data_IF_856880550330
#
_entry.id   IF_856880550330
#
_cell.length_a   1.000
_cell.length_b   1.000
_cell.length_c   1.000
_cell.angle_alpha   90.00
_cell.angle_beta   90.00
_cell.angle_gamma   90.00
#
_symmetry.space_group_name_H-M   'P 1'
#
loop_
_entity.id
_entity.type
_entity.pdbx_description
1 polymer ?
#
# COMPACT_ATOMS: atom_id res chain seq x y z
N UNK A 1 -4.90 -14.60 -8.13
CA UNK A 1 -3.84 -14.11 -7.57
C UNK A 1 -4.02 -12.83 -7.33
N UNK A 2 -3.83 -12.26 -6.10
CA UNK A 2 -3.95 -11.05 -5.46
C UNK A 2 -3.00 -10.68 -6.02
N UNK A 3 -2.84 -8.82 -6.49
CA UNK A 3 -1.62 -8.71 -6.58
C UNK A 3 -0.48 -8.35 -5.51
N UNK A 4 0.64 -8.57 -5.72
CA UNK A 4 2.08 -8.31 -4.36
C UNK A 4 2.44 -6.85 -4.42
N UNK A 5 2.42 -6.21 -3.50
CA UNK A 5 2.91 -4.83 -3.53
C UNK A 5 4.21 -5.16 -2.63
N UNK A 6 5.35 -4.77 -3.26
CA UNK A 6 6.66 -4.89 -2.48
C UNK A 6 7.27 -3.98 -1.65
N UNK A 7 6.17 -2.48 -1.71
CA UNK A 7 6.42 -1.47 -0.85
C UNK A 7 5.04 -0.27 -1.18
N UNK A 8 5.03 0.50 -0.32
CA UNK A 8 3.51 1.36 -0.79
C UNK A 8 4.02 1.93 -2.15
N UNK A 9 5.06 2.46 -2.71
CA UNK A 9 5.85 2.66 -4.18
C UNK A 9 5.66 1.70 -5.23
N UNK A 10 5.14 0.35 -4.99
CA UNK A 10 5.31 -0.48 -6.34
C UNK A 10 4.41 -1.57 -6.07
N UNK A 11 3.41 -1.84 -6.84
CA UNK A 11 2.37 -3.14 -6.36
C UNK A 11 2.52 -3.61 -8.04
N UNK A 12 2.29 -5.20 -7.84
CA UNK A 12 2.47 -5.79 -9.59
C UNK A 12 1.24 -6.80 -9.25
N UNK A 13 1.20 -7.12 -10.01
CA UNK A 13 -0.05 -8.33 -10.61
C UNK A 13 0.15 -9.18 -11.73
N UNK A 14 0.36 -10.44 -11.87
CA UNK A 14 0.14 -11.14 -12.61
C UNK A 14 -1.36 -11.57 -13.13
N UNK A 15 -2.39 -11.15 -13.85
CA UNK A 15 -3.88 -11.63 -13.83
C UNK A 15 -3.99 -11.88 -15.60
N UNK A 16 -5.17 -12.85 -15.23
CA UNK A 16 -6.14 -12.89 -16.71
C UNK A 16 -7.42 -12.13 -16.58
N UNK A 17 -7.87 -11.42 -17.83
CA UNK A 17 -8.63 -10.35 -17.59
C UNK A 17 -9.38 -10.64 -19.45
N UNK A 18 -10.77 -10.73 -19.22
CA UNK A 18 -11.31 -11.00 -21.13
C UNK A 18 -12.77 -10.42 -21.31
N UNK A 19 -12.97 -10.34 -22.22
CA UNK A 19 -14.94 -10.07 -22.78
C UNK A 19 -15.31 -11.28 -22.96
N UNK A 20 -16.92 -11.43 -22.02
CA UNK A 20 -17.45 -12.00 -22.59
C UNK A 20 -18.11 -11.75 -23.64
N UNK A 21 -18.37 -12.32 -24.86
CA UNK A 21 -19.09 -11.87 -26.19
C UNK A 21 -20.70 -12.51 -26.33
N UNK A 22 -21.68 -12.67 -26.65
CA UNK A 22 -22.87 -12.71 -26.53
C UNK A 22 -23.95 -12.55 -27.84
N UNK A 23 -24.48 -13.41 -28.37
CA UNK A 23 -25.32 -13.06 -29.32
C UNK A 23 -26.65 -12.96 -28.63
N UNK A 24 -27.54 -12.01 -30.14
CA UNK A 24 -28.84 -11.58 -28.85
C UNK A 24 -30.09 -11.98 -30.12
N UNK A 25 -30.70 -12.89 -30.14
CA UNK A 25 -31.69 -13.50 -30.89
C UNK A 25 -33.23 -12.49 -30.92
N UNK A 26 -33.95 -13.22 -31.96
CA UNK A 26 -34.68 -12.28 -32.26
C UNK A 26 -36.08 -12.02 -30.90
N UNK A 27 -35.57 -12.93 -30.14
CA UNK A 27 -36.89 -12.55 -28.80
C UNK A 27 -35.77 -11.24 -27.75
N UNK A 28 -34.60 -11.16 -28.03
CA UNK A 28 -33.85 -10.40 -27.16
C UNK A 28 -32.94 -10.69 -26.03
N UNK A 29 -33.02 -12.13 -26.32
CA UNK A 29 -32.59 -12.86 -25.33
C UNK A 29 -30.49 -13.23 -25.84
N UNK A 30 -30.00 -12.77 -24.81
CA UNK A 30 -28.74 -12.82 -24.98
C UNK A 30 -28.21 -14.11 -24.62
N UNK A 31 -27.56 -14.93 -25.61
CA UNK A 31 -26.75 -16.16 -25.79
C UNK A 31 -24.98 -16.05 -25.26
N UNK A 32 -24.31 -16.40 -24.78
CA UNK A 32 -23.14 -16.67 -24.58
C UNK A 32 -22.46 -17.03 -25.72
N UNK A 33 -21.27 -16.58 -26.33
CA UNK A 33 -20.77 -17.01 -27.32
C UNK A 33 -19.28 -18.13 -26.95
N UNK A 34 -18.78 -17.48 -25.82
CA UNK A 34 -17.22 -17.44 -25.35
C UNK A 34 -16.65 -15.91 -24.74
N UNK A 35 -15.59 -16.98 -23.89
CA UNK A 35 -14.69 -15.33 -23.65
C UNK A 35 -13.40 -15.34 -24.75
N UNK A 36 -13.28 -13.80 -24.84
CA UNK A 36 -11.51 -13.95 -25.41
C UNK A 36 -10.83 -13.07 -24.06
N UNK A 37 -9.55 -13.78 -23.64
CA UNK A 37 -9.17 -12.75 -22.41
C UNK A 37 -7.69 -12.84 -22.97
N UNK A 38 -7.34 -11.97 -22.37
CA UNK A 38 -5.20 -11.21 -22.07
C UNK A 38 -4.85 -12.19 -20.57
N UNK A 39 -3.51 -12.81 -20.91
CA UNK A 39 -2.70 -12.57 -19.70
C UNK A 39 -1.58 -10.93 -19.18
N UNK A 40 -2.00 -10.86 -18.23
CA UNK A 40 -1.49 -9.53 -18.38
C UNK A 40 -0.60 -9.54 -17.12
N UNK A 41 0.83 -8.65 -17.02
CA UNK A 41 1.91 -8.15 -15.99
C UNK A 41 1.12 -6.79 -15.96
N UNK A 42 0.67 -6.12 -14.53
CA UNK A 42 0.67 -5.16 -14.19
C UNK A 42 1.68 -4.62 -13.28
N UNK A 43 2.13 -3.64 -13.61
CA UNK A 43 2.76 -2.86 -12.26
C UNK A 43 2.39 -1.67 -11.81
N UNK A 44 2.50 -0.94 -11.02
CA UNK A 44 1.94 0.39 -10.51
C UNK A 44 3.02 1.34 -9.60
N UNK A 45 3.48 1.93 -10.44
CA UNK A 45 4.80 2.72 -9.39
C UNK A 45 4.08 4.11 -9.03
N UNK A 46 3.75 4.55 -7.52
CA UNK A 46 3.73 5.78 -6.77
C UNK A 46 4.71 6.46 -7.72
N UNK A 47 4.76 8.06 -7.19
CA UNK A 47 5.41 9.18 -7.79
C UNK A 47 6.01 9.91 -6.23
N UNK A 48 7.07 10.29 -5.74
CA UNK A 48 7.26 11.33 -4.78
C UNK A 48 7.26 12.50 -4.99
N UNK A 49 7.19 12.82 -6.21
CA UNK A 49 6.86 14.68 -6.75
C UNK A 49 6.05 14.83 -6.69
N UNK A 50 5.05 14.25 -7.36
CA UNK A 50 3.78 14.47 -8.18
C UNK A 50 2.42 13.91 -7.36
N UNK A 51 1.46 14.31 -7.54
CA UNK A 51 -0.33 13.86 -7.35
C UNK A 51 -0.62 12.55 -7.86
N UNK A 52 0.11 11.58 -8.28
CA UNK A 52 -0.37 11.12 -9.41
C UNK A 52 1.08 9.22 -9.86
N UNK A 53 0.18 8.10 -9.45
CA UNK A 53 0.76 6.78 -10.01
C UNK A 53 0.99 6.15 -11.45
N UNK A 54 1.80 5.29 -11.86
CA UNK A 54 1.55 5.63 -13.27
C UNK A 54 1.77 4.03 -13.17
N UNK A 55 0.54 3.29 -13.64
CA UNK A 55 0.02 1.98 -14.23
C UNK A 55 1.35 1.33 -15.41
N UNK A 56 2.22 0.25 -15.29
CA UNK A 56 2.21 -0.10 -16.61
C UNK A 56 1.57 -1.44 -16.90
N UNK A 57 1.49 -1.85 -18.24
CA UNK A 57 0.88 -3.11 -18.27
C UNK A 57 1.73 -3.78 -19.97
N UNK A 58 1.91 -4.97 -19.76
CA UNK A 58 2.47 -5.64 -20.43
C UNK A 58 1.60 -7.13 -20.84
N UNK A 59 0.58 -7.07 -21.74
CA UNK A 59 0.28 -8.31 -22.57
C UNK A 59 0.67 -9.69 -22.60
N UNK A 60 0.72 -10.72 -22.20
CA UNK A 60 1.26 -11.51 -22.19
C UNK A 60 1.35 -12.73 -23.46
N UNK A 61 -0.62 -13.36 -23.33
CA UNK A 61 -0.77 -14.13 -24.18
C UNK A 61 -2.31 -13.49 -24.55
N UNK A 62 -2.71 -14.02 -25.77
CA UNK A 62 -4.37 -14.36 -25.75
C UNK A 62 -4.46 -15.63 -25.62
N UNK A 63 -6.03 -15.49 -25.52
CA UNK A 63 -6.67 -16.84 -25.60
C UNK A 63 -8.08 -16.55 -25.70
N UNK A 64 -8.57 -17.81 -26.52
CA UNK A 64 -9.79 -17.86 -26.61
C UNK A 64 -11.27 -19.11 -26.27
N UNK A 65 -11.95 -18.92 -25.45
CA UNK A 65 -12.92 -20.06 -24.91
C UNK A 65 -13.79 -19.88 -24.87
N UNK A 66 -14.39 -20.61 -26.23
CA UNK A 66 -15.88 -20.50 -26.90
C UNK A 66 -16.94 -21.57 -25.81
N UNK A 67 -17.60 -21.07 -25.81
CA UNK A 67 -18.83 -21.74 -24.95
C UNK A 67 -19.33 -23.06 -25.25
N UNK A 68 -20.39 -23.80 -24.76
CA UNK A 68 -20.76 -24.81 -25.58
C UNK A 68 -22.24 -24.80 -25.45
N UNK A 69 -23.51 -25.47 -26.28
CA UNK A 69 -24.22 -25.76 -26.72
C UNK A 69 -25.02 -26.77 -27.37
N UNK A 70 -25.97 -27.23 -26.61
CA UNK A 70 -26.71 -28.23 -27.70
C UNK A 70 -28.13 -27.64 -28.36
N UNK A 71 -28.28 -26.39 -28.37
CA UNK A 71 -28.85 -25.92 -29.34
C UNK A 71 -28.26 -25.73 -30.43
N UNK A 72 -28.55 -26.12 -31.54
CA UNK A 72 -28.08 -26.09 -33.19
C UNK A 72 -27.97 -24.19 -33.60
N UNK A 73 -28.62 -23.60 -33.01
CA UNK A 73 -28.60 -21.88 -33.55
C UNK A 73 -27.60 -21.57 -32.73
N UNK A 74 -27.48 -21.73 -31.52
CA UNK A 74 -26.62 -21.26 -31.09
C UNK A 74 -24.85 -21.92 -31.38
N UNK A 75 -25.10 -23.17 -31.26
CA UNK A 75 -23.65 -23.98 -31.09
C UNK A 75 -22.83 -23.21 -33.06
N UNK A 76 -24.21 -22.84 -33.70
CA UNK A 76 -23.49 -22.03 -35.44
C UNK A 76 -22.80 -20.82 -34.83
N UNK A 77 -23.78 -20.17 -34.21
CA UNK A 77 -22.98 -19.04 -33.42
C UNK A 77 -21.86 -18.83 -32.85
N UNK A 78 -21.46 -19.80 -31.94
CA UNK A 78 -20.61 -19.87 -31.17
C UNK A 78 -19.44 -20.65 -32.31
N UNK A 79 -19.53 -21.14 -33.23
CA UNK A 79 -18.25 -21.73 -34.64
C UNK A 79 -18.41 -20.46 -35.07
N UNK A 80 -18.97 -19.72 -35.21
CA UNK A 80 -19.06 -18.35 -36.41
C UNK A 80 -17.79 -17.41 -35.34
N UNK A 81 -18.41 -17.00 -34.00
CA UNK A 81 -17.34 -16.33 -33.23
C UNK A 81 -16.19 -16.90 -32.96
N UNK A 82 -15.93 -18.49 -32.65
CA UNK A 82 -14.35 -18.69 -32.62
C UNK A 82 -14.04 -18.45 -34.13
N UNK A 83 -14.15 -18.26 -35.07
CA UNK A 83 -13.77 -17.92 -36.48
C UNK A 83 -13.34 -16.40 -36.61
N UNK A 84 -14.03 -15.92 -35.76
CA UNK A 84 -14.33 -14.16 -36.14
C UNK A 84 -13.61 -13.64 -35.04
N UNK A 85 -13.69 -14.07 -33.74
CA UNK A 85 -12.99 -13.31 -32.65
C UNK A 85 -11.58 -12.45 -32.82
N UNK A 86 -10.78 -13.39 -32.99
CA UNK A 86 -9.17 -13.01 -33.44
C UNK A 86 -8.90 -11.82 -34.52
N UNK A 87 -10.50 -11.24 -34.95
CA UNK A 87 -10.70 -10.05 -35.69
C UNK A 87 -11.57 -8.25 -34.95
N UNK A 88 -12.25 -9.00 -34.07
CA UNK A 88 -12.94 -8.45 -33.30
C UNK A 88 -11.66 -7.50 -32.45
N UNK A 89 -12.12 -6.10 -32.52
CA UNK A 89 -11.30 -4.99 -31.65
C UNK A 89 -11.51 -5.17 -29.96
N UNK A 90 -10.69 -5.08 -29.50
CA UNK A 90 -10.52 -4.76 -28.10
C UNK A 90 -9.37 -3.81 -27.16
N UNK A 91 -10.23 -2.52 -26.54
CA UNK A 91 -9.16 -2.23 -25.63
C UNK A 91 -9.06 -2.42 -24.19
N UNK A 92 -8.05 -1.69 -24.53
CA UNK A 92 -7.27 -1.31 -22.15
C UNK A 92 -7.31 -0.30 -22.03
N UNK A 93 -7.73 0.07 -21.04
CA UNK A 93 -7.77 1.33 -20.48
C UNK A 93 -7.53 1.12 -19.16
N UNK A 94 -6.92 2.54 -18.16
CA UNK A 94 -7.36 2.38 -16.59
C UNK A 94 -7.94 3.13 -16.58
N UNK A 95 -8.73 3.22 -15.38
CA UNK A 95 -9.77 4.29 -14.93
C UNK A 95 -9.94 4.82 -13.56
N UNK A 96 -10.24 5.83 -13.31
CA UNK A 96 -10.77 6.20 -12.17
C UNK A 96 -12.06 5.89 -11.80
N UNK A 97 -12.32 5.31 -10.45
CA UNK A 97 -13.51 5.16 -9.87
C UNK A 97 -14.58 5.99 -9.51
N UNK A 98 -13.73 7.54 -9.36
CA UNK A 98 -13.89 8.98 -9.15
C UNK A 98 -14.25 9.58 -10.39
N UNK A 99 -15.24 10.26 -9.71
CA UNK A 99 -15.29 11.98 -10.90
C UNK A 99 -14.06 12.54 -11.11
N UNK A 100 -14.06 12.78 -12.57
CA UNK A 100 -12.97 13.42 -13.21
C UNK A 100 -12.59 14.69 -12.30
N UNK A 101 -13.13 15.32 -11.63
CA UNK A 101 -13.07 16.84 -10.84
C UNK A 101 -12.46 15.78 -9.26
N UNK A 102 -12.08 14.48 -8.73
CA UNK A 102 -11.25 13.93 -8.01
C UNK A 102 -9.56 13.60 -8.58
N UNK A 103 -9.85 12.44 -9.49
CA UNK A 103 -9.07 11.56 -10.29
C UNK A 103 -8.81 11.37 -11.58
N UNK A 104 -8.20 11.40 -12.54
CA UNK A 104 -8.03 11.41 -13.59
C UNK A 104 -7.34 10.32 -14.40
N UNK A 105 -7.19 9.67 -15.33
CA UNK A 105 -6.40 8.68 -15.45
C UNK A 105 -6.44 8.89 -17.49
N UNK A 106 -4.75 8.78 -17.44
CA UNK A 106 -4.50 9.45 -18.92
C UNK A 106 -3.09 8.66 -19.15
N UNK A 107 -3.33 8.26 -20.64
CA UNK A 107 -3.65 8.72 -21.78
C UNK A 107 -5.16 7.62 -21.53
N UNK A 108 -5.94 7.68 -23.03
CA UNK A 108 -7.29 7.00 -23.20
C UNK A 108 -6.73 5.82 -23.37
N UNK A 109 -7.97 5.11 -24.16
CA UNK A 109 -8.05 3.29 -24.27
C UNK A 109 -7.24 3.46 -25.61
N UNK A 110 -6.26 2.24 -25.65
CA UNK A 110 -5.60 1.88 -26.25
C UNK A 110 -6.60 0.49 -26.93
N UNK A 111 -6.46 0.24 -28.39
CA UNK A 111 -7.19 -0.71 -29.11
C UNK A 111 -6.73 -1.08 -30.15
N UNK A 112 -7.02 -2.49 -29.93
CA UNK A 112 -6.24 -3.00 -31.24
C UNK A 112 -7.21 -4.53 -31.00
N UNK A 113 -7.04 -5.40 -32.74
CA UNK A 113 -7.58 -6.72 -32.30
C UNK A 113 -6.96 -7.49 -31.54
N UNK A 114 -8.05 -8.55 -31.02
CA UNK A 114 -7.17 -9.68 -30.38
C UNK A 114 -5.86 -10.27 -30.79
N UNK A 115 -6.01 -10.42 -32.22
CA UNK A 115 -4.76 -11.41 -33.01
C UNK A 115 -3.89 -9.88 -32.58
N UNK A 116 -3.98 -8.87 -32.84
CA UNK A 116 -2.33 -7.71 -33.42
C UNK A 116 -2.20 -7.63 -31.55
N UNK A 117 -3.11 -7.75 -30.20
CA UNK A 117 -2.43 -7.85 -29.28
C UNK A 117 -1.97 -9.49 -28.72
N UNK A 118 -1.90 -10.33 -29.30
CA UNK A 118 -1.40 -11.63 -29.14
C UNK A 118 0.14 -11.44 -30.04
N UNK A 119 0.11 -11.43 -31.06
CA UNK A 119 0.96 -10.72 -31.81
C UNK A 119 2.54 -9.66 -31.30
N UNK A 120 1.78 -8.88 -30.11
CA UNK A 120 2.42 -7.66 -29.82
C UNK A 120 3.81 -7.98 -29.18
N UNK A 121 4.96 -7.63 -29.29
CA UNK A 121 6.21 -7.82 -28.54
C UNK A 121 6.05 -8.02 -27.03
N UNK A 122 6.20 -9.09 -26.34
CA UNK A 122 6.33 -9.14 -24.75
C UNK A 122 7.21 -8.51 -24.10
N UNK A 123 7.60 -7.66 -25.49
CA UNK A 123 8.58 -6.38 -24.19
C UNK A 123 8.47 -4.67 -24.08
N UNK A 124 7.30 -4.82 -25.08
CA UNK A 124 6.67 -3.59 -25.22
C UNK A 124 4.96 -3.38 -23.60
N UNK A 125 5.70 -2.01 -22.86
CA UNK A 125 5.05 -1.82 -21.76
C UNK A 125 4.01 -0.46 -22.23
N UNK A 126 3.08 -0.57 -22.30
CA UNK A 126 1.88 0.05 -22.11
C UNK A 126 1.96 1.06 -20.79
N UNK A 127 1.45 2.47 -20.67
CA UNK A 127 1.21 3.01 -19.34
C UNK A 127 0.24 3.93 -19.30
N UNK A 128 0.03 3.78 -17.78
CA UNK A 128 -1.61 5.09 -17.64
C UNK A 128 -1.23 5.84 -16.26
N UNK A 129 -1.21 6.67 -16.35
CA UNK A 129 -1.13 8.09 -15.11
C UNK A 129 -2.21 8.09 -14.46
N UNK A 130 -2.21 8.02 -13.65
CA UNK A 130 -3.72 8.17 -12.15
C UNK A 130 -3.47 9.26 -11.80
N UNK A 131 -4.43 10.33 -11.86
CA UNK A 131 -3.78 11.48 -11.25
C UNK A 131 -4.92 11.77 -10.17
N UNK A 132 -4.39 12.91 -9.16
CA UNK A 132 -5.03 13.30 -8.13
C UNK A 132 -5.24 14.64 -7.98
N UNK A 133 -5.66 15.38 -7.89
CA UNK A 133 -6.40 16.97 -7.88
C UNK A 133 -6.54 17.32 -6.90
N UNK A 134 -5.47 18.46 -6.58
CA UNK A 134 -5.28 18.62 -5.18
C UNK A 134 -6.05 20.12 -4.60
N UNK A 135 -6.68 20.53 -5.25
CA UNK A 135 -7.72 21.74 -5.21
C UNK A 135 -8.93 20.70 -5.03
N UNK A 136 -9.14 19.38 -4.65
CA UNK A 136 -10.29 18.53 -4.67
C UNK A 136 -10.33 18.50 -2.72
N UNK A 137 -9.51 18.74 -1.93
CA UNK A 137 -8.80 18.51 -0.58
C UNK A 137 -9.06 19.67 0.44
N UNK A 138 -9.70 19.75 1.07
CA UNK A 138 -9.18 20.72 2.49
C UNK A 138 -8.92 20.05 3.85
N UNK A 139 -8.54 18.69 3.44
CA UNK A 139 -7.98 18.07 4.95
C UNK A 139 -6.65 18.64 4.88
N UNK A 140 -5.93 18.43 6.33
CA UNK A 140 -4.85 18.68 6.53
C UNK A 140 -3.99 17.25 5.18
N UNK A 141 -2.36 17.96 5.07
CA UNK A 141 -1.61 17.29 4.03
C UNK A 141 -2.78 16.87 2.57
N UNK A 142 -3.79 17.83 2.35
CA UNK A 142 -4.77 17.59 1.23
C UNK A 142 -4.71 16.29 0.59
N UNK A 143 -5.15 15.41 1.60
CA UNK A 143 -4.95 14.11 1.62
C UNK A 143 -6.71 13.43 0.56
N UNK A 144 -6.23 12.59 0.08
CA UNK A 144 -7.02 12.27 -1.13
C UNK A 144 -6.66 10.80 -1.03
N UNK A 145 -7.81 9.78 -0.98
CA UNK A 145 -7.73 8.23 -1.43
C UNK A 145 -8.42 8.55 -3.23
N UNK A 146 -8.32 7.63 -3.96
CA UNK A 146 -8.60 7.27 -4.81
C UNK A 146 -8.61 5.78 -5.12
N UNK A 147 -9.42 5.09 -6.13
CA UNK A 147 -9.56 3.57 -6.57
C UNK A 147 -9.77 3.87 -7.49
N UNK A 148 -8.65 2.77 -8.72
CA UNK A 148 -8.70 2.92 -10.05
C UNK A 148 -8.95 1.16 -10.10
N UNK A 149 -9.19 0.96 -11.43
CA UNK A 149 -9.03 -0.65 -12.03
C UNK A 149 -8.53 -0.45 -13.65
N UNK A 150 -8.09 -1.95 -13.66
CA UNK A 150 -8.11 -1.87 -15.52
C UNK A 150 -9.13 -2.04 -15.98
N UNK A 151 -10.05 -1.65 -17.31
CA UNK A 151 -11.29 -2.36 -17.86
C UNK A 151 -10.56 -3.07 -19.54
N UNK A 152 -10.93 -3.87 -19.87
CA UNK A 152 -11.06 -4.55 -21.15
C UNK A 152 -12.30 -4.64 -21.56
N UNK A 153 -12.42 -3.77 -22.64
CA UNK A 153 -13.57 -4.14 -23.56
C UNK A 153 -13.30 -4.76 -24.80
N UNK A 154 -14.62 -4.51 -25.15
CA UNK A 154 -14.36 -5.47 -27.06
C UNK A 154 -15.28 -4.28 -27.41
N UNK A 155 -15.28 -4.52 -29.04
CA UNK A 155 -15.97 -3.50 -29.99
C UNK A 155 -16.59 -4.78 -30.45
N UNK A 156 -18.33 -4.06 -31.46
CA UNK A 156 -19.20 -4.86 -31.27
C UNK A 156 -19.43 -5.04 -33.01
N UNK A 157 -18.67 -6.01 -33.44
CA UNK A 157 -19.46 -6.80 -34.26
C UNK A 157 -21.20 -6.46 -34.48
N UNK A 158 -21.71 -7.58 -35.16
CA UNK A 158 -22.86 -8.28 -34.88
C UNK A 158 -23.24 -9.10 -33.01
N UNK A 159 -22.26 -9.10 -32.16
CA UNK A 159 -22.42 -8.76 -30.95
C UNK A 159 -22.02 -7.73 -30.10
N UNK A 160 -22.80 -8.52 -28.88
CA UNK A 160 -22.57 -7.83 -27.72
C UNK A 160 -21.81 -8.38 -26.96
N UNK A 161 -20.89 -7.60 -25.74
CA UNK A 161 -20.17 -8.00 -24.79
C UNK A 161 -20.15 -7.43 -23.70
N UNK A 162 -19.76 -8.17 -22.84
CA UNK A 162 -19.62 -8.09 -21.61
C UNK A 162 -17.84 -7.55 -21.08
N UNK A 163 -17.38 -6.31 -20.66
CA UNK A 163 -15.95 -6.02 -20.53
C UNK A 163 -15.74 -6.80 -18.98
N UNK A 164 -14.35 -6.93 -19.04
CA UNK A 164 -13.33 -7.42 -17.91
C UNK A 164 -13.05 -6.07 -17.58
N UNK A 165 -13.13 -6.31 -15.97
CA UNK A 165 -12.71 -5.05 -15.00
C UNK A 165 -11.92 -5.91 -13.38
N UNK A 166 -11.16 -5.22 -13.92
CA UNK A 166 -10.37 -5.42 -12.09
C UNK A 166 -10.72 -5.45 -11.54
N UNK A 167 -9.84 -5.83 -10.17
CA UNK A 167 -10.47 -5.20 -8.75
C UNK A 167 -9.90 -4.13 -8.45
N UNK A 168 -10.97 -3.02 -7.79
CA UNK A 168 -10.57 -1.88 -7.65
C UNK A 168 -8.93 -1.86 -6.74
N UNK A 169 -8.06 -0.95 -6.67
CA UNK A 169 -6.97 -0.76 -6.04
C UNK A 169 -6.93 0.89 -5.78
N UNK A 170 -6.61 1.22 -4.63
CA UNK A 170 -6.54 1.84 -3.75
C UNK A 170 -5.25 2.93 -3.42
N UNK A 171 -5.12 4.44 -4.32
CA UNK A 171 -3.96 5.29 -4.15
C UNK A 171 -4.44 6.42 -2.71
N UNK A 172 -3.17 6.56 -1.86
CA UNK A 172 -3.23 7.61 -1.27
C UNK A 172 -2.59 8.60 -1.80
N UNK A 173 -3.35 9.88 -1.89
CA UNK A 173 -2.06 11.31 -2.66
C UNK A 173 -2.09 12.40 -1.47
N UNK A 174 -1.21 12.91 -1.35
CA UNK A 174 -0.81 14.11 -0.25
C UNK A 174 -0.51 15.14 -0.79
N UNK A 175 -0.20 16.35 0.04
CA UNK A 175 0.60 17.28 -0.23
C UNK A 175 1.54 17.99 0.60
N UNK A 176 2.11 16.68 1.92
CA UNK A 176 2.58 17.23 3.12
C UNK A 176 3.88 17.75 2.67
N UNK A 177 4.08 18.96 3.58
CA UNK A 177 5.46 19.76 3.30
C UNK A 177 6.30 19.18 3.95
N UNK A 178 6.38 18.49 5.08
CA UNK A 178 7.30 17.92 6.14
C UNK A 178 7.96 17.19 5.67
N UNK A 179 8.64 16.25 3.99
CA UNK A 179 9.18 15.47 3.80
C UNK A 179 10.51 15.85 2.84
N UNK A 180 11.31 16.16 3.34
CA UNK A 180 12.66 16.22 2.63
C UNK A 180 13.40 15.05 2.69
N UNK A 181 14.66 14.88 1.74
CA UNK A 181 15.52 14.26 1.30
C UNK A 181 17.04 14.89 1.00
N UNK A 182 17.68 15.03 1.54
CA UNK A 182 19.41 16.25 1.22
C UNK A 182 18.73 17.39 0.78
N UNK A 183 18.08 17.64 1.45
CA UNK A 183 17.83 18.89 1.01
C UNK A 183 16.47 19.65 -0.34
N UNK A 184 16.17 18.16 -0.91
CA UNK A 184 15.31 18.15 -1.46
C UNK A 184 13.73 18.21 -1.24
N UNK A 185 12.97 19.06 -1.41
CA UNK A 185 11.54 19.00 -1.09
C UNK A 185 10.88 17.80 -1.92
N UNK A 186 10.11 17.03 -0.78
CA UNK A 186 8.96 16.19 -1.48
C UNK A 186 7.67 15.96 -0.94
N UNK A 187 6.96 17.76 -1.58
CA UNK A 187 5.82 18.12 -0.88
C UNK A 187 4.79 17.56 -1.37
N UNK A 188 4.73 16.37 -2.32
CA UNK A 188 3.12 15.82 -2.50
C UNK A 188 3.92 14.67 -3.38
N UNK A 189 3.02 13.35 -3.00
CA UNK A 189 3.05 12.40 -3.77
C UNK A 189 2.23 11.71 -4.03
N UNK A 190 2.27 10.64 -4.98
CA UNK A 190 0.72 9.38 -4.36
C UNK A 190 1.71 8.10 -4.07
N UNK A 191 0.58 7.21 -3.29
CA UNK A 191 1.33 5.90 -3.17
C UNK A 191 0.10 4.84 -3.29
N UNK A 192 0.67 3.53 -3.19
CA UNK A 192 -0.56 2.46 -3.41
C UNK A 192 -0.66 1.98 -2.04
N UNK A 193 -1.92 2.58 -1.75
CA UNK A 193 -2.76 1.97 -0.19
C UNK A 193 -2.67 0.88 0.42
N UNK A 194 -2.63 -0.40 -0.50
CA UNK A 194 -3.58 -1.77 0.12
C UNK A 194 -2.83 -2.01 0.71
N UNK A 195 -1.65 -1.54 1.44
CA UNK A 195 -0.69 -2.45 2.34
C UNK A 195 -0.62 -2.01 3.12
N UNK A 196 -0.42 -3.17 4.35
CA UNK A 196 -0.53 -2.33 5.81
C UNK A 196 0.91 -2.01 6.47
N UNK A 197 1.14 -0.98 6.19
CA UNK A 197 2.19 0.36 6.60
C UNK A 197 2.91 -0.82 7.59
N UNK A 198 4.75 -1.44 8.02
CA UNK A 198 4.97 -1.73 8.96
C UNK A 198 6.20 -1.28 8.94
N UNK A 199 6.93 -0.69 9.82
CA UNK A 199 8.73 -0.96 10.02
C UNK A 199 9.20 -2.09 10.08
N UNK A 200 10.58 -2.75 9.91
CA UNK A 200 10.84 -4.22 10.00
C UNK A 200 11.89 -3.65 10.53
N UNK A 201 12.30 -4.51 11.87
CA UNK A 201 13.81 -4.74 12.36
C UNK A 201 14.09 -6.32 12.10
N UNK A 202 15.23 -6.77 12.17
CA UNK A 202 15.80 -8.20 11.87
C UNK A 202 16.43 -8.40 13.70
N UNK A 203 16.26 -9.18 14.39
CA UNK A 203 17.04 -9.22 15.71
C UNK A 203 18.18 -10.18 15.33
N UNK A 204 18.76 -10.90 14.18
CA UNK A 204 19.73 -10.72 13.21
C UNK A 204 21.16 -9.71 12.78
N UNK A 205 20.29 -9.12 12.41
CA UNK A 205 20.53 -7.47 12.20
C UNK A 205 21.17 -7.03 13.27
N UNK A 206 22.98 -6.30 13.26
CA UNK A 206 23.31 -6.32 14.46
C UNK A 206 23.46 -4.99 14.59
N UNK A 207 22.55 -4.38 13.01
CA UNK A 207 23.09 -3.02 13.42
C UNK A 207 21.92 -2.17 14.60
N UNK A 208 20.38 -3.20 14.91
CA UNK A 208 19.40 -2.81 15.78
C UNK A 208 18.95 -4.19 16.63
N UNK A 209 20.05 -5.31 16.58
CA UNK A 209 19.63 -6.08 17.83
C UNK A 209 18.92 -6.65 18.94
N UNK A 210 19.59 -5.35 19.71
CA UNK A 210 18.92 -5.09 21.18
C UNK A 210 17.92 -3.96 21.03
N UNK A 211 17.31 -3.33 20.29
CA UNK A 211 16.76 -2.48 19.99
C UNK A 211 14.98 -3.06 19.45
N UNK A 212 15.49 -4.64 18.41
CA UNK A 212 14.20 -5.29 18.06
C UNK A 212 13.76 -5.79 18.99
N UNK A 213 15.09 -7.09 19.99
CA UNK A 213 14.77 -7.31 21.26
C UNK A 213 13.87 -6.78 22.12
N UNK A 214 13.95 -5.18 22.45
CA UNK A 214 13.41 -4.44 23.53
C UNK A 214 12.05 -4.37 22.70
N UNK A 215 12.03 -4.04 21.55
CA UNK A 215 10.41 -3.72 20.71
C UNK A 215 9.75 -4.97 20.85
N UNK A 216 10.31 -5.93 20.74
CA UNK A 216 9.52 -7.47 20.58
C UNK A 216 9.01 -7.88 21.86
N UNK A 217 10.05 -7.40 23.11
CA UNK A 217 9.77 -7.70 24.30
C UNK A 217 8.26 -6.74 24.70
N UNK A 218 8.31 -5.51 24.28
CA UNK A 218 7.21 -4.88 24.52
C UNK A 218 5.93 -5.03 24.37
N UNK A 219 6.18 -5.75 22.68
CA UNK A 219 5.01 -6.38 21.75
C UNK A 219 4.49 -7.76 22.68
N UNK A 220 5.32 -8.07 22.90
CA UNK A 220 4.78 -9.93 23.35
C UNK A 220 4.90 -10.12 24.83
N UNK A 221 5.30 -9.57 25.87
CA UNK A 221 5.01 -9.40 27.33
C UNK A 221 5.48 -8.27 27.67
N UNK A 222 4.72 -7.12 28.00
CA UNK A 222 4.51 -5.77 28.22
C UNK A 222 4.56 -5.90 29.06
N UNK A 223 4.04 -6.39 30.28
CA UNK A 223 3.59 -6.19 31.67
C UNK A 223 5.35 -6.33 32.38
N UNK A 224 6.59 -7.28 31.56
CA UNK A 224 7.26 -7.24 32.25
C UNK A 224 8.45 -6.42 31.72
N UNK A 225 7.83 -5.24 31.36
CA UNK A 225 9.22 -4.65 30.70
C UNK A 225 8.71 -3.37 31.79
N UNK A 226 10.27 -2.11 31.53
CA UNK A 226 10.30 -1.10 32.61
C UNK A 226 9.43 -0.29 32.00
N UNK A 227 8.81 0.86 32.33
CA UNK A 227 8.38 0.70 34.12
C UNK A 227 7.70 0.10 34.63
N UNK A 228 7.91 -0.49 35.98
CA UNK A 228 7.31 -1.75 35.96
C UNK A 228 5.92 -2.16 36.79
N UNK A 229 5.05 -1.56 35.76
CA UNK A 229 3.46 -1.33 36.32
C UNK A 229 2.50 -2.13 36.49
N UNK A 230 3.21 -3.20 36.15
CA UNK A 230 2.01 -4.18 35.78
C UNK A 230 1.29 -4.67 34.60
N UNK A 231 0.17 -4.55 34.08
CA UNK A 231 -0.53 -4.55 33.24
C UNK A 231 -0.30 -3.29 32.50
N UNK A 232 -0.16 -3.47 31.28
CA UNK A 232 0.14 -2.64 30.13
C UNK A 232 -0.23 -2.99 28.82
N UNK A 233 -0.89 -1.59 27.82
CA UNK A 233 -1.36 -1.70 26.82
C UNK A 233 -0.22 -0.69 25.54
N UNK A 234 0.52 -1.78 25.37
CA UNK A 234 1.49 -0.83 24.24
C UNK A 234 0.97 -1.45 22.55
N UNK A 235 0.87 -0.38 22.07
CA UNK A 235 0.30 -0.84 20.96
C UNK A 235 1.37 -0.52 19.55
N UNK A 236 1.13 -1.31 18.26
CA UNK A 236 2.33 -0.90 17.19
C UNK A 236 2.35 -2.13 16.91
N UNK A 237 2.07 -3.96 17.41
CA UNK A 237 2.20 -4.78 16.67
C UNK A 237 1.90 -5.21 15.33
N UNK A 238 2.49 -5.41 14.76
CA UNK A 238 2.66 -6.06 13.15
C UNK A 238 1.88 -7.40 13.30
N UNK A 239 0.49 -7.64 12.80
CA UNK A 239 -0.46 -8.89 12.76
C UNK A 239 -1.25 -9.35 11.19
N UNK A 240 -0.06 -8.37 10.29
CA UNK A 240 -0.59 -8.70 8.96
C UNK A 240 -1.82 -8.24 8.95
N UNK A 241 -2.74 -6.99 9.53
CA UNK A 241 -3.81 -6.73 9.32
C UNK A 241 -3.96 -5.25 9.64
N UNK A 242 -4.84 -4.76 8.84
CA UNK A 242 -5.47 -2.77 9.39
C UNK A 242 -6.54 -3.47 10.64
N UNK A 243 -5.98 -3.20 11.69
CA UNK A 243 -6.69 -3.12 13.25
C UNK A 243 -6.42 -1.45 13.34
N UNK A 244 -7.34 -1.42 14.78
CA UNK A 244 -6.57 -0.03 15.62
C UNK A 244 -5.75 0.19 16.37
N UNK A 245 -5.11 -0.90 16.84
CA UNK A 245 -3.64 -0.47 17.52
C UNK A 245 -2.01 -0.66 16.96
N UNK A 246 -2.53 0.33 15.38
CA UNK A 246 -1.54 0.93 14.97
C UNK A 246 -0.65 2.00 15.64
N UNK A 247 0.36 2.80 15.30
CA UNK A 247 1.02 3.70 15.79
C UNK A 247 0.81 4.82 14.86
N UNK A 248 0.78 6.02 15.27
CA UNK A 248 0.12 7.38 14.49
C UNK A 248 1.39 8.44 14.68
N UNK A 249 2.13 8.57 13.86
CA UNK A 249 3.90 9.41 13.87
C UNK A 249 3.21 11.04 14.05
N UNK A 250 3.80 11.48 14.95
CA UNK A 250 4.43 13.16 14.71
C UNK A 250 5.85 13.03 14.37
N UNK A 251 5.31 14.75 14.49
CA UNK A 251 6.43 15.59 13.66
C UNK A 251 7.95 15.27 15.42
N UNK A 252 9.04 15.16 14.86
CA UNK A 252 10.07 15.61 15.54
C UNK A 252 10.37 17.17 15.98
N UNK A 253 10.31 17.44 17.39
CA UNK A 253 10.59 18.46 17.99
C UNK A 253 9.07 19.50 18.29
N UNK A 254 7.96 18.44 17.79
CA UNK A 254 6.42 19.02 18.02
C UNK A 254 6.57 18.91 19.73
N UNK A 255 5.58 19.66 20.30
CA UNK A 255 5.33 19.16 22.02
C UNK A 255 5.13 17.90 22.40
N UNK A 256 4.18 17.11 21.39
CA UNK A 256 4.07 15.70 21.38
C UNK A 256 5.84 14.52 21.80
N UNK A 257 6.33 15.08 20.79
CA UNK A 257 8.01 14.39 20.75
C UNK A 257 8.54 14.96 21.86
N UNK A 258 8.50 15.92 22.29
CA UNK A 258 9.03 16.63 23.66
C UNK A 258 8.81 16.09 24.69
N UNK A 259 7.39 16.05 25.05
CA UNK A 259 6.68 15.34 26.49
C UNK A 259 6.98 13.90 26.41
N UNK A 260 6.83 13.16 24.91
CA UNK A 260 7.20 11.59 24.78
C UNK A 260 8.80 11.78 25.55
N UNK A 261 9.93 12.43 25.13
CA UNK A 261 11.01 12.02 25.12
C UNK A 261 10.97 12.60 26.92
N UNK A 262 11.05 13.71 27.51
CA UNK A 262 10.63 13.86 28.89
C UNK A 262 9.84 12.85 29.91
N UNK A 263 9.19 11.67 29.04
CA UNK A 263 8.58 11.01 30.21
C UNK A 263 9.13 10.10 30.39
N UNK A 264 9.87 9.55 28.87
CA UNK A 264 10.94 8.43 28.63
C UNK A 264 11.90 9.14 29.45
N UNK A 265 12.32 9.84 29.85
CA UNK A 265 13.84 10.27 30.39
C UNK A 265 13.61 10.45 32.09
N UNK A 266 12.20 10.29 32.42
CA UNK A 266 11.91 10.23 33.62
C UNK A 266 11.92 8.59 34.15
N UNK A 267 11.51 8.10 33.22
CA UNK A 267 11.43 6.74 33.45
C UNK A 267 13.01 5.49 33.71
N UNK A 268 14.11 5.88 32.63
CA UNK A 268 14.88 5.66 32.30
C UNK A 268 15.94 6.50 33.77
N UNK A 269 15.45 7.23 34.49
CA UNK A 269 16.66 7.67 35.18
C UNK A 269 15.88 7.88 36.46
N UNK A 270 14.82 6.97 36.89
CA UNK A 270 13.97 6.76 38.13
C UNK A 270 13.73 8.10 38.72
N UNK A 271 13.41 8.77 37.79
CA UNK A 271 13.00 10.38 38.33
C UNK A 271 11.52 10.34 38.64
N UNK A 272 10.62 11.12 39.68
CA UNK A 272 9.36 11.21 39.84
C UNK A 272 7.89 11.16 38.57
N UNK A 273 7.32 10.11 38.19
CA UNK A 273 6.92 8.88 39.90
C UNK A 273 7.13 7.51 39.17
N UNK A 274 8.34 7.59 38.76
CA UNK A 274 9.39 6.54 38.14
C UNK A 274 10.13 5.90 39.67
N UNK A 275 10.51 6.19 40.29
CA UNK A 275 11.81 6.41 41.69
C UNK A 275 11.78 4.89 42.11
N UNK A 276 10.35 4.06 41.88
CA UNK A 276 10.44 2.74 42.60
C UNK A 276 9.84 1.37 41.05
N UNK A 277 9.48 2.05 40.21
CA UNK A 277 9.29 1.39 39.08
C UNK A 277 9.84 1.29 38.22
N UNK A 278 10.53 2.47 37.30
CA UNK A 278 11.31 2.80 36.28
C UNK A 278 13.01 1.85 35.88
N UNK A 279 13.41 2.05 35.39
CA UNK A 279 14.42 1.35 34.44
C UNK A 279 15.80 1.16 36.17
N UNK A 280 16.26 -0.51 36.35
CA UNK A 280 16.39 -0.05 37.53
C UNK A 280 18.16 0.53 37.55
N UNK A 281 18.31 0.03 36.39
CA UNK A 281 20.22 1.10 36.00
C UNK A 281 19.73 1.93 35.17
N UNK A 282 20.07 2.74 35.58
CA UNK A 282 20.20 4.14 34.14
C UNK A 282 21.23 3.84 32.91
N UNK A 283 20.99 3.82 32.18
CA UNK A 283 22.29 3.72 30.69
C UNK A 283 23.83 4.72 31.28
N UNK A 284 24.20 3.14 31.23
CA UNK A 284 26.24 3.61 31.21
C UNK A 284 26.10 3.99 29.51
N UNK A 285 27.72 4.85 29.83
CA UNK A 285 28.36 5.53 28.94
C UNK A 285 28.37 4.55 27.97
N UNK A 286 27.82 4.67 26.88
CA UNK A 286 27.77 3.79 25.44
C UNK A 286 26.44 3.37 25.43
N UNK A 287 25.45 3.69 26.28
CA UNK A 287 23.78 2.71 25.66
C UNK A 287 23.42 3.96 26.15
N UNK A 288 22.33 4.29 25.41
CA UNK A 288 20.88 5.24 25.23
C UNK A 288 19.90 4.48 26.37
N UNK A 289 18.74 5.20 26.57
CA UNK A 289 17.63 4.82 26.72
C UNK A 289 16.57 4.75 25.73
N UNK A 290 16.61 3.44 25.04
CA UNK A 290 15.27 3.25 23.94
C UNK A 290 14.17 2.95 24.38
N UNK A 291 13.27 3.55 24.11
CA UNK A 291 11.72 3.15 24.12
C UNK A 291 10.62 2.87 22.72
N UNK A 292 9.94 2.32 23.41
CA UNK A 292 8.60 1.74 22.41
C UNK A 292 6.93 2.34 23.38
N UNK A 293 6.53 2.84 22.63
CA UNK A 293 6.11 2.89 21.41
C UNK A 293 7.24 4.41 21.54
N UNK A 294 7.50 4.83 20.03
CA UNK A 294 8.58 5.81 19.91
C UNK A 294 8.35 6.98 20.15
N UNK A 295 9.24 8.47 20.59
CA UNK A 295 8.96 9.02 20.45
C UNK A 295 8.46 10.53 19.98
N UNK A 296 8.30 9.85 18.65
CA UNK A 296 7.76 10.49 17.75
C UNK A 296 6.26 9.67 17.08
N UNK A 297 5.62 8.99 18.08
CA UNK A 297 4.18 8.55 17.73
C UNK A 297 3.76 9.14 18.83
N UNK A 298 1.83 9.34 18.43
CA UNK A 298 1.10 9.88 19.64
C UNK A 298 1.09 8.77 20.84
N UNK A 299 1.14 7.45 20.44
CA UNK A 299 1.37 6.78 21.54
C UNK A 299 2.73 6.40 22.57
N UNK A 300 3.62 7.29 22.36
CA UNK A 300 4.67 7.65 23.13
C UNK A 300 4.59 7.66 24.27
N UNK A 301 5.31 7.55 25.46
CA UNK A 301 5.86 7.85 27.07
C UNK A 301 4.51 8.43 27.37
N UNK A 302 4.66 9.85 26.78
CA UNK A 302 3.57 10.89 27.43
C UNK A 302 2.23 10.71 26.98
N UNK A 303 1.81 10.02 26.76
CA UNK A 303 0.31 9.37 26.07
C UNK A 303 -0.15 9.20 27.45
N UNK A 304 -1.77 9.63 27.84
CA UNK A 304 -2.64 9.71 28.48
C UNK A 304 -3.63 8.11 28.13
N UNK A 305 -3.42 7.50 27.51
CA UNK A 305 -3.99 6.42 27.30
C UNK A 305 -3.42 5.21 26.38
N UNK A 306 -1.77 5.47 26.54
CA UNK A 306 -1.19 4.24 26.38
C UNK A 306 0.18 3.99 27.35
N UNK A 307 0.87 2.75 27.55
CA UNK A 307 1.75 2.68 28.24
C UNK A 307 2.62 2.46 27.28
N UNK A 308 3.86 2.39 28.16
CA UNK A 308 5.15 2.29 27.27
C UNK A 308 6.28 1.57 27.74
N UNK A 309 7.48 0.63 26.89
CA UNK A 309 8.70 0.16 27.51
C UNK A 309 9.64 1.25 27.03
N UNK A 310 10.36 1.01 28.53
CA UNK A 310 12.04 1.80 28.30
C UNK A 310 13.46 0.74 28.57
N UNK A 311 14.18 0.58 27.68
CA UNK A 311 15.47 -0.20 27.94
C UNK A 311 16.52 0.69 27.87
N UNK A 312 17.64 0.63 28.62
CA UNK A 312 19.29 0.41 28.11
C UNK A 312 19.92 -0.72 27.09
N UNK A 313 20.08 0.02 25.89
CA UNK A 313 20.66 -0.80 25.12
C UNK A 313 22.03 0.42 24.41
N UNK A 314 22.70 -0.51 23.73
CA UNK A 314 24.25 0.06 23.16
C UNK A 314 23.79 1.33 22.36
N UNK A 315 24.45 2.23 22.16
CA UNK A 315 24.10 3.79 21.72
C UNK A 315 24.25 3.54 20.46
N UNK A 316 24.78 2.93 19.48
CA UNK A 316 25.01 2.39 18.54
C UNK A 316 24.05 1.47 17.57
N UNK A 317 23.37 1.01 18.63
CA UNK A 317 22.24 0.42 17.98
C UNK A 317 21.16 1.03 18.07
N UNK A 318 20.66 2.14 19.38
CA UNK A 318 19.64 3.11 18.94
C UNK A 318 19.49 4.39 17.90
N UNK A 319 20.67 4.40 17.87
CA UNK A 319 21.11 5.78 17.08
C UNK A 319 20.76 5.24 15.40
N UNK A 320 21.16 3.84 15.29
CA UNK A 320 21.04 2.84 13.84
C UNK A 320 19.66 2.81 14.09
N UNK A 321 18.79 2.51 14.68
CA UNK A 321 17.30 2.40 14.97
C UNK A 321 16.90 3.57 14.11
N UNK A 322 16.81 4.51 15.37
CA UNK A 322 16.10 5.83 15.34
C UNK A 322 16.51 6.12 13.35
N UNK A 323 17.57 6.59 12.56
CA UNK A 323 18.50 6.25 11.58
C UNK A 323 17.32 5.87 10.68
N UNK A 324 16.81 4.33 11.27
CA UNK A 324 15.64 3.83 10.00
C UNK A 324 14.52 3.98 10.03
N UNK A 325 14.13 3.96 11.11
CA UNK A 325 12.68 4.78 11.73
C UNK A 325 12.75 6.02 10.94
N UNK A 326 13.28 7.06 10.86
CA UNK A 326 13.67 8.07 10.55
C UNK A 326 13.43 8.03 8.27
N UNK A 327 14.18 6.96 7.63
CA UNK A 327 14.11 6.53 6.64
C UNK A 327 13.07 6.02 6.44
N UNK A 328 12.37 4.88 7.13
CA UNK A 328 11.11 4.51 6.96
C UNK A 328 10.14 5.35 6.72
N UNK A 329 10.16 6.39 7.46
CA UNK A 329 8.80 7.61 7.79
C UNK A 329 9.07 8.11 6.52
N UNK A 330 9.94 7.99 5.55
CA UNK A 330 10.51 9.16 4.42
C UNK A 330 9.48 7.80 3.38
N UNK A 331 10.58 6.98 3.23
CA UNK A 331 10.55 5.41 2.39
C UNK A 331 8.98 4.94 2.47
N UNK A 332 8.22 5.27 3.27
CA UNK A 332 6.60 4.46 3.27
C UNK A 332 5.30 5.98 3.05
N UNK A 333 6.39 6.92 3.31
CA UNK A 333 5.66 8.27 3.05
C UNK A 333 4.23 8.34 4.48
N UNK A 334 4.58 7.48 5.97
CA UNK A 334 3.59 7.75 6.53
C UNK A 334 3.75 9.02 7.14
N UNK A 335 2.11 9.44 6.98
CA UNK A 335 1.75 10.41 7.36
C UNK A 335 1.74 10.95 8.62
N UNK A 336 1.79 12.47 9.50
CA UNK A 336 1.58 12.44 10.94
C UNK A 336 0.07 11.92 11.26
N UNK A 337 -0.68 12.31 10.50
CA UNK A 337 -2.40 11.74 11.53
C UNK A 337 -3.19 11.37 10.64
N UNK A 338 -2.52 10.81 9.67
CA UNK A 338 -3.53 10.10 8.46
C UNK A 338 -2.83 8.15 8.24
N UNK A 339 -1.78 7.75 8.65
CA UNK A 339 -1.09 6.68 8.23
C UNK A 339 -0.86 6.20 9.54
N UNK A 340 -1.57 5.20 10.21
CA UNK A 340 -1.37 4.35 11.09
C UNK A 340 0.11 3.24 11.11
N UNK A 341 0.50 3.44 10.94
CA UNK A 341 1.93 1.97 10.92
C UNK A 341 1.82 0.99 11.84
N UNK A 342 2.89 -0.21 11.70
CA UNK A 342 2.92 -0.79 12.79
C UNK A 342 4.42 -1.53 12.92
N UNK A 343 4.75 -2.48 13.61
CA UNK A 343 6.23 -2.61 13.64
C UNK A 343 6.43 -4.14 13.78
N UNK A 344 7.14 -4.99 12.35
CA UNK A 344 7.36 -6.13 12.74
C UNK A 344 8.86 -6.40 13.35
N UNK A 345 9.32 -7.31 13.93
CA UNK A 345 10.37 -7.69 14.58
C UNK A 345 10.79 -9.37 13.89
N UNK A 346 11.46 -9.99 13.17
CA UNK A 346 11.88 -10.91 12.06
C UNK A 346 12.87 -11.15 13.00
N UNK A 347 12.95 -12.25 13.15
CA UNK A 347 14.16 -13.43 13.43
C UNK A 347 15.49 -13.36 12.47
#
# INVERSE_FOLDING_TARGET
MAGETYSRWIWCQKHQMGVVYAWVDGDGRAHDLGTAAMKLHTVTVGNGQARGVRTYIQVQSVTYDPEFSLDPEIAVRIMQWEQEVSKLKSYILAECVQTSTYCQSSPGAVEHSWKEWDSRPTQEWLFWDTHSREEASSADDKVLFHQWHLRIGGSGGAYTYRPGVSADRTIRCDSATYFSLFGVPYNKACINYDVVPHLQYKISDSRVTSVARHIRHAQNDPGNTYPAIGYKVIPGKYTGKWDNLGLTRVLGGSATHQNNVAEKDRACKRLPPYETNGLPEAPKPGEDCDEYPFATTEQGAASPYWDFSVRAVPSSENQSAGGLLGWYYFRDRILTAQDPFWVDIQD
#
